data_IF_638182641861
#
_entry.id   IF_638182641861
#
_cell.length_a   1.000
_cell.length_b   1.000
_cell.length_c   1.000
_cell.angle_alpha   90.00
_cell.angle_beta   90.00
_cell.angle_gamma   90.00
#
_symmetry.space_group_name_H-M   'P 1'
#
loop_
_entity.id
_entity.type
_entity.pdbx_description
1 polymer ?
#
# COMPACT_ATOMS: atom_id res chain seq x y z
N UNK A 1 7.40 5.85 -13.88
CA UNK A 1 5.88 5.72 -13.66
C UNK A 1 5.89 4.71 -15.17
N UNK A 2 6.35 3.99 -15.63
CA UNK A 2 6.01 2.37 -16.51
C UNK A 2 5.51 1.67 -15.95
N UNK A 3 6.93 0.88 -15.33
CA UNK A 3 7.03 -0.19 -14.13
C UNK A 3 5.47 -0.08 -12.66
N UNK A 4 5.47 1.18 -12.28
CA UNK A 4 4.01 1.21 -11.26
C UNK A 4 2.85 1.17 -12.10
N UNK A 5 3.12 1.78 -13.57
CA UNK A 5 1.26 1.24 -13.79
C UNK A 5 1.33 -0.03 -14.38
N UNK A 6 2.09 -1.04 -15.18
CA UNK A 6 2.17 -2.00 -15.53
C UNK A 6 2.00 -2.72 -14.39
N UNK A 7 2.44 -2.80 -13.02
CA UNK A 7 1.99 -3.94 -11.51
C UNK A 7 0.56 -3.19 -11.09
N UNK A 8 -0.41 -2.45 -12.17
CA UNK A 8 -1.42 -1.48 -11.58
C UNK A 8 -1.25 -1.12 -9.72
N UNK A 9 0.06 -0.65 -9.96
CA UNK A 9 0.32 0.63 -8.27
C UNK A 9 0.03 -0.36 -6.61
N UNK A 10 -0.33 -0.13 -6.15
CA UNK A 10 0.07 -0.42 -4.73
C UNK A 10 -1.74 -1.06 -4.47
N UNK A 11 -1.69 -1.98 -3.70
CA UNK A 11 -3.57 -2.41 -3.41
C UNK A 11 -4.09 -1.54 -2.40
N UNK A 12 -5.19 -1.44 -2.82
CA UNK A 12 -6.17 -0.37 -2.08
C UNK A 12 -6.82 -1.43 -0.90
N UNK A 13 -6.78 -2.39 -0.93
CA UNK A 13 -7.51 -3.63 0.14
C UNK A 13 -7.04 -3.67 1.78
N UNK A 14 -5.38 -3.11 1.77
CA UNK A 14 -5.06 -3.17 3.14
C UNK A 14 -5.39 -1.63 4.12
N UNK A 15 -6.63 -2.13 4.77
CA UNK A 15 -6.84 -0.84 5.64
C UNK A 15 -6.13 -1.02 7.16
N UNK A 16 -4.95 -1.51 7.36
CA UNK A 16 -4.48 -1.80 8.77
C UNK A 16 -2.79 -1.98 8.57
N UNK A 17 -2.22 -2.07 9.63
CA UNK A 17 -0.90 -2.76 9.42
C UNK A 17 -0.12 -3.66 8.80
N UNK A 18 0.31 -3.52 8.32
CA UNK A 18 0.98 -4.93 7.19
C UNK A 18 0.61 -5.44 5.78
N UNK A 19 1.70 -6.05 5.66
CA UNK A 19 1.19 -6.60 4.22
C UNK A 19 1.20 -6.50 3.08
N UNK A 20 0.94 -4.74 2.50
CA UNK A 20 0.64 -4.26 1.24
C UNK A 20 2.49 -4.09 0.60
N UNK A 21 3.24 -3.93 1.11
CA UNK A 21 4.54 -3.89 1.09
C UNK A 21 5.33 -5.44 0.36
N UNK A 22 4.70 -6.55 1.14
CA UNK A 22 4.80 -7.46 1.06
C UNK A 22 3.89 -8.35 -0.34
N UNK A 23 2.26 -7.46 -0.75
CA UNK A 23 1.85 -7.52 -1.81
C UNK A 23 2.43 -6.80 -3.12
N UNK A 24 3.23 -5.96 -3.01
CA UNK A 24 3.63 -4.98 -3.77
C UNK A 24 5.24 -5.84 -4.20
N UNK A 25 5.29 -6.37 -3.72
CA UNK A 25 6.59 -7.35 -3.79
C UNK A 25 6.34 -8.55 -4.48
N UNK A 26 5.34 -9.19 -4.31
CA UNK A 26 4.41 -10.24 -5.12
C UNK A 26 4.25 -9.77 -6.40
N UNK A 27 3.59 -8.72 -6.50
CA UNK A 27 2.96 -8.36 -7.60
C UNK A 27 4.05 -7.91 -8.64
N UNK A 28 5.33 -7.17 -8.00
CA UNK A 28 6.43 -7.08 -9.09
C UNK A 28 6.80 -8.31 -9.85
N UNK A 29 7.13 -9.26 -8.64
CA UNK A 29 7.76 -10.69 -9.08
C UNK A 29 6.73 -11.31 -9.76
N UNK A 30 5.67 -11.30 -9.81
CA UNK A 30 4.87 -12.27 -10.55
C UNK A 30 4.46 -11.62 -12.04
N UNK A 31 4.78 -10.27 -12.34
CA UNK A 31 4.79 -9.94 -13.69
C UNK A 31 6.61 -10.10 -14.59
N UNK A 32 7.06 -10.74 -13.72
CA UNK A 32 8.72 -10.83 -13.91
C UNK A 32 9.39 -9.90 -14.31
N UNK A 33 9.48 -8.75 -13.26
CA UNK A 33 10.16 -7.96 -12.56
C UNK A 33 10.91 -8.12 -11.41
N UNK A 34 12.09 -7.47 -11.26
CA UNK A 34 13.07 -7.67 -9.92
C UNK A 34 13.51 -6.54 -9.47
N UNK A 35 13.43 -6.63 -8.13
CA UNK A 35 13.54 -6.01 -7.09
C UNK A 35 15.05 -5.55 -7.23
N UNK A 36 15.12 -3.96 -7.71
CA UNK A 36 16.83 -3.63 -7.27
C UNK A 36 16.85 -3.21 -5.85
N UNK A 37 18.40 -3.10 -5.44
CA UNK A 37 18.62 -2.99 -3.84
C UNK A 37 20.16 -1.96 -4.11
N UNK A 38 19.74 -0.85 -3.33
CA UNK A 38 21.41 -0.27 -3.32
C UNK A 38 22.17 -0.97 -2.50
N UNK A 39 23.49 -0.27 -2.67
CA UNK A 39 24.71 -1.37 -1.82
C UNK A 39 24.74 -0.82 -0.38
N UNK A 40 24.44 -2.11 0.45
CA UNK A 40 24.14 -1.75 1.71
C UNK A 40 25.44 -0.66 2.84
N UNK A 41 26.46 -0.61 2.46
CA UNK A 41 27.43 0.64 2.82
C UNK A 41 27.14 2.01 2.30
N UNK A 42 26.72 2.21 1.23
CA UNK A 42 25.69 3.59 0.55
C UNK A 42 24.51 3.85 1.49
N UNK A 43 23.69 2.60 1.03
CA UNK A 43 21.94 2.90 0.85
C UNK A 43 21.52 2.74 2.12
N UNK A 44 21.87 3.33 3.50
CA UNK A 44 21.83 3.15 4.77
C UNK A 44 20.80 4.20 5.10
N UNK A 45 19.52 3.86 6.27
CA UNK A 45 18.73 4.63 6.61
C UNK A 45 18.44 4.62 7.94
N UNK A 46 18.08 5.42 8.76
CA UNK A 46 17.66 5.98 9.77
C UNK A 46 16.17 5.67 10.27
N UNK A 47 15.38 5.31 10.90
CA UNK A 47 13.94 5.39 11.30
C UNK A 47 14.13 6.39 12.45
N UNK A 48 12.95 7.22 12.54
CA UNK A 48 12.42 8.06 13.62
C UNK A 48 11.45 7.49 14.55
N UNK A 49 12.17 7.72 16.11
CA UNK A 49 11.30 6.83 17.35
C UNK A 49 9.55 6.39 17.19
N UNK A 50 9.53 5.74 17.45
CA UNK A 50 7.71 5.27 16.98
C UNK A 50 7.95 4.50 17.88
N UNK A 51 6.27 3.87 18.40
CA UNK A 51 5.71 2.93 19.31
C UNK A 51 5.11 1.74 18.18
N UNK A 52 5.61 0.80 18.53
CA UNK A 52 5.28 -0.50 17.53
C UNK A 52 3.99 -0.79 17.47
N UNK A 53 3.33 -1.23 16.48
CA UNK A 53 1.56 -1.52 16.38
C UNK A 53 1.89 -2.58 16.47
N UNK A 54 0.48 -2.99 17.12
CA UNK A 54 0.14 -4.35 17.50
C UNK A 54 -0.23 -4.67 15.55
N UNK A 55 -0.06 -6.08 15.19
CA UNK A 55 -0.42 -6.36 13.96
C UNK A 55 -2.07 -6.93 14.16
N UNK A 56 -2.87 -6.07 13.47
CA UNK A 56 -4.39 -6.70 13.08
C UNK A 56 -4.55 -7.43 12.18
N UNK A 57 -5.71 -8.05 11.83
CA UNK A 57 -6.42 -9.08 11.30
C UNK A 57 -5.47 -9.85 10.22
N UNK A 58 -4.49 -10.27 10.78
CA UNK A 58 -3.63 -11.17 10.06
C UNK A 58 -3.85 -12.39 9.60
N UNK A 59 -5.14 -12.95 9.63
CA UNK A 59 -6.06 -13.94 8.65
C UNK A 59 -6.48 -13.64 7.59
N UNK A 60 -6.83 -12.00 7.66
CA UNK A 60 -7.25 -11.30 6.38
C UNK A 60 -5.89 -11.03 5.73
N UNK A 61 -4.57 -10.29 6.09
CA UNK A 61 -3.51 -10.40 5.44
C UNK A 61 -3.16 -11.52 4.45
N UNK A 62 -3.09 -12.38 5.36
CA UNK A 62 -2.53 -13.88 4.17
C UNK A 62 -3.69 -14.06 3.46
N UNK A 63 -4.53 -13.93 3.44
CA UNK A 63 -5.36 -14.30 2.59
C UNK A 63 -5.36 -13.29 1.31
N UNK A 64 -5.17 -12.23 1.50
CA UNK A 64 -4.96 -11.02 0.68
C UNK A 64 -3.67 -11.21 0.17
N UNK A 65 -2.68 -11.90 0.47
CA UNK A 65 -1.33 -11.91 -0.16
C UNK A 65 -1.40 -13.44 -0.97
N UNK A 66 -2.18 -14.50 -0.81
CA UNK A 66 -2.28 -15.37 -1.55
C UNK A 66 -3.44 -14.98 -2.47
N UNK A 67 -3.57 -14.21 -3.11
CA UNK A 67 -4.12 -14.20 -4.42
C UNK A 67 -3.89 -12.63 -5.12
N UNK A 68 -2.70 -12.11 -4.26
CA UNK A 68 -2.12 -10.50 -4.88
C UNK A 68 -1.86 -10.30 -6.49
N UNK A 69 -1.17 -11.62 -6.74
CA UNK A 69 -0.65 -11.29 -8.06
C UNK A 69 -2.18 -11.59 -8.98
N UNK A 70 -3.34 -12.49 -8.62
CA UNK A 70 -4.61 -12.29 -9.32
C UNK A 70 -5.46 -10.93 -9.29
N UNK A 71 -5.22 -9.81 -7.80
CA UNK A 71 -5.85 -8.83 -7.66
C UNK A 71 -5.27 -7.79 -8.66
N UNK A 72 -4.22 -7.98 -9.58
CA UNK A 72 -3.46 -6.75 -10.23
C UNK A 72 -4.60 -6.24 -11.30
N UNK A 73 -5.04 -7.26 -12.04
CA UNK A 73 -6.35 -6.73 -12.83
C UNK A 73 -7.73 -5.96 -12.44
N UNK A 74 -7.55 -5.49 -11.17
CA UNK A 74 -8.68 -4.74 -10.53
C UNK A 74 -8.58 -4.63 -9.33
N UNK A 75 -7.57 -4.27 -8.61
CA UNK A 75 -6.83 -3.87 -7.32
C UNK A 75 -6.18 -3.51 -7.31
N UNK A 76 -6.25 -1.44 -7.46
CA UNK A 76 -4.98 -0.59 -7.46
C UNK A 76 -5.34 0.64 -8.45
N UNK A 77 -4.00 0.93 -8.94
CA UNK A 77 -4.65 2.44 -9.72
C UNK A 77 -5.31 2.84 -10.53
N UNK A 78 -5.50 1.52 -11.17
CA UNK A 78 -6.99 1.59 -12.31
C UNK A 78 -8.26 1.87 -11.37
N UNK A 79 -8.34 2.07 -10.27
CA UNK A 79 -9.61 2.24 -9.37
C UNK A 79 -9.82 3.99 -8.70
N UNK A 80 -10.20 4.35 -10.07
CA UNK A 80 -10.04 5.86 -9.44
C UNK A 80 -11.16 6.86 -9.29
N UNK A 81 -12.20 6.19 -8.64
CA UNK A 81 -13.31 6.40 -8.19
C UNK A 81 -13.49 6.15 -6.51
N UNK A 82 -12.42 6.18 -5.83
CA UNK A 82 -12.24 5.69 -4.54
C UNK A 82 -12.18 6.88 -3.38
N UNK A 83 -11.68 7.47 -4.20
CA UNK A 83 -11.02 8.85 -2.98
C UNK A 83 -11.50 9.93 -3.75
N UNK A 84 -11.41 11.19 -2.75
CA UNK A 84 -11.83 12.57 -3.17
C UNK A 84 -11.00 13.51 -2.56
N UNK A 85 -10.11 14.31 -3.61
CA UNK A 85 -9.73 15.34 -2.81
C UNK A 85 -10.12 16.42 -2.38
N UNK A 86 -9.89 16.90 -1.19
CA UNK A 86 -11.08 18.04 0.00
C UNK A 86 -10.16 18.91 0.18
N UNK A 87 -8.89 18.92 -0.19
CA UNK A 87 -7.98 20.35 -0.40
C UNK A 87 -6.70 19.94 -0.92
N UNK A 88 -6.29 20.84 -1.70
CA UNK A 88 -4.40 21.07 -2.02
C UNK A 88 -4.09 22.27 -1.22
N UNK A 89 -3.11 22.25 -0.45
CA UNK A 89 -2.45 23.42 -0.04
C UNK A 89 -0.66 23.45 -0.45
N UNK A 90 -0.48 24.52 -1.54
CA UNK A 90 0.78 24.88 -1.70
C UNK A 90 2.11 25.33 -0.43
N UNK A 91 2.71 24.68 -0.15
CA UNK A 91 3.74 25.28 0.81
C UNK A 91 4.90 25.54 0.09
N UNK A 92 5.73 26.24 0.84
CA UNK A 92 7.74 26.47 0.00
C UNK A 92 7.96 25.15 -0.08
N UNK A 93 7.95 24.25 0.81
CA UNK A 93 9.07 22.82 0.26
C UNK A 93 8.27 21.47 0.03
N UNK A 94 6.50 21.43 0.03
CA UNK A 94 6.09 20.56 -0.50
C UNK A 94 4.46 21.35 -0.84
N UNK A 95 3.99 20.01 -1.09
CA UNK A 95 2.60 19.91 -1.44
C UNK A 95 1.61 19.07 -0.58
N UNK A 96 0.41 19.44 0.35
CA UNK A 96 -0.47 18.55 0.85
C UNK A 96 -1.80 18.73 0.63
N UNK A 97 -1.92 17.65 0.09
CA UNK A 97 -3.12 16.88 -0.18
C UNK A 97 -3.91 16.47 0.80
N UNK A 98 -4.87 16.97 1.14
CA UNK A 98 -6.02 16.23 1.88
C UNK A 98 -7.07 15.27 1.23
N UNK A 99 -6.98 14.06 1.70
CA UNK A 99 -7.71 13.23 0.52
C UNK A 99 -8.43 12.04 1.61
N UNK A 100 -10.05 12.42 0.85
CA UNK A 100 -10.44 11.22 1.79
C UNK A 100 -10.72 10.23 0.97
N UNK A 101 -10.75 9.27 1.99
CA UNK A 101 -10.15 7.62 1.13
C UNK A 101 -11.16 6.80 1.31
N UNK A 102 -12.29 7.00 1.85
CA UNK A 102 -13.66 6.77 2.30
C UNK A 102 -13.46 6.32 3.92
N UNK A 103 -14.45 5.11 4.02
CA UNK A 103 -14.87 4.85 5.58
C UNK A 103 -14.07 3.17 5.54
N UNK A 104 -13.77 2.48 6.91
CA UNK A 104 -13.23 1.29 7.07
C UNK A 104 -13.85 0.11 5.99
N UNK A 105 -13.49 -0.52 5.44
CA UNK A 105 -14.59 -1.91 5.32
C UNK A 105 -14.94 -2.70 6.07
N UNK A 106 -16.22 -3.28 6.07
CA UNK A 106 -16.53 -4.56 7.26
C UNK A 106 -15.42 -5.60 7.51
N UNK A 107 -14.73 -5.60 6.80
CA UNK A 107 -14.07 -6.79 7.51
C UNK A 107 -12.57 -6.53 7.79
N UNK A 108 -12.60 -5.49 8.07
CA UNK A 108 -11.13 -4.21 8.56
C UNK A 108 -11.84 -4.47 9.98
N UNK A 109 -13.07 -3.71 10.42
CA UNK A 109 -13.50 -3.39 11.64
C UNK A 109 -12.78 -4.28 12.46
N UNK A 110 -12.57 -4.03 13.80
CA UNK A 110 -12.54 -5.10 15.08
C UNK A 110 -14.09 -5.32 15.33
N UNK A 111 -13.89 -6.66 15.38
CA UNK A 111 -15.72 -7.36 15.80
C UNK A 111 -15.23 -6.89 17.11
N UNK A 112 -15.90 -5.96 17.89
CA UNK A 112 -16.89 -6.05 19.07
C UNK A 112 -17.39 -7.63 19.14
N UNK A 113 -16.44 -8.35 20.60
CA UNK A 113 -17.13 -9.22 20.96
C UNK A 113 -18.10 -9.55 22.08
#
# INVERSE_FOLDING_TARGET
MEDYRLINGYSNMYWAWGGEDDDMGKRILSLNYTIERPDPDTGRYSMLKHVKRKRTAPKLIYKLLDIAEKRIAYDGLNETDKWTIRKISVRPLYYHLYVDVGSVPEEWREKKG
#
